data_IF_659295253605
#
_entry.id   IF_659295253605
#
_cell.length_a   1.000
_cell.length_b   1.000
_cell.length_c   1.000
_cell.angle_alpha   90.00
_cell.angle_beta   90.00
_cell.angle_gamma   90.00
#
_symmetry.space_group_name_H-M   'P 1'
#
loop_
_entity.id
_entity.type
_entity.pdbx_description
1 polymer ?
#
# COMPACT_ATOMS: atom_id res chain seq x y z
N UNK A 1 17.23 -17.38 2.12
CA UNK A 1 17.75 -16.25 2.79
C UNK A 1 16.68 -15.15 1.86
N UNK A 2 16.14 -14.19 2.68
CA UNK A 2 15.35 -13.27 2.18
C UNK A 2 15.97 -12.13 1.42
N UNK A 3 15.22 -11.75 0.35
CA UNK A 3 15.42 -10.38 -0.06
C UNK A 3 15.20 -8.87 0.49
N UNK A 4 16.18 -8.54 0.99
CA UNK A 4 16.10 -7.12 1.24
C UNK A 4 15.43 -6.10 0.79
N UNK A 5 14.94 -5.11 1.19
CA UNK A 5 14.29 -4.08 0.46
C UNK A 5 15.05 -3.39 -0.93
N UNK A 6 14.69 -3.55 -1.76
CA UNK A 6 15.50 -2.92 -2.87
C UNK A 6 15.87 -1.96 -2.70
N UNK A 7 14.63 -0.60 -1.64
CA UNK A 7 15.32 0.98 -1.47
C UNK A 7 14.37 0.65 -0.16
N UNK A 8 15.11 1.69 0.68
CA UNK A 8 14.58 2.40 1.78
C UNK A 8 14.58 3.27 1.96
N UNK A 9 13.37 4.26 2.25
CA UNK A 9 12.89 5.76 2.21
C UNK A 9 12.56 6.34 3.48
N UNK A 10 13.45 7.34 3.65
CA UNK A 10 13.10 8.07 5.14
C UNK A 10 11.92 8.64 5.24
N UNK A 11 10.22 8.71 5.96
CA UNK A 11 8.90 8.97 5.35
C UNK A 11 8.87 10.13 6.42
N UNK A 12 9.79 10.35 7.27
CA UNK A 12 9.77 11.63 8.01
C UNK A 12 9.37 11.34 9.78
N UNK A 13 9.31 11.74 10.90
CA UNK A 13 9.16 11.26 12.07
C UNK A 13 7.95 12.35 12.83
N UNK A 14 7.10 11.17 13.80
CA UNK A 14 5.85 10.81 13.89
C UNK A 14 5.99 11.42 15.58
N UNK A 15 5.02 12.03 16.07
CA UNK A 15 5.24 12.34 17.82
C UNK A 15 3.91 10.94 18.47
N UNK A 16 3.25 10.20 17.34
CA UNK A 16 2.42 9.08 17.57
C UNK A 16 3.14 8.22 18.03
N UNK A 17 2.15 7.67 19.87
CA UNK A 17 3.04 6.75 20.28
C UNK A 17 2.79 5.01 19.93
N UNK A 18 3.40 3.99 20.45
CA UNK A 18 3.60 2.99 19.76
C UNK A 18 1.71 2.34 20.06
N UNK A 19 1.37 2.56 21.20
CA UNK A 19 0.14 2.44 21.73
C UNK A 19 -1.17 3.36 20.55
N UNK A 20 -0.81 4.83 20.49
CA UNK A 20 -1.52 5.33 19.02
C UNK A 20 -1.73 4.43 18.01
N UNK A 21 -0.33 3.97 17.66
CA UNK A 21 -0.50 3.36 16.55
C UNK A 21 -1.14 1.90 16.40
N UNK A 22 -1.16 1.23 17.68
CA UNK A 22 -1.60 -0.08 17.52
C UNK A 22 -3.04 0.16 17.70
N UNK A 23 -3.83 1.21 18.34
CA UNK A 23 -4.87 1.50 18.42
C UNK A 23 -5.56 2.21 17.14
N UNK A 24 -5.04 2.75 16.25
CA UNK A 24 -5.55 3.20 14.90
C UNK A 24 -4.98 1.58 13.81
N UNK A 25 -4.57 1.08 13.83
CA UNK A 25 -4.37 -0.23 13.50
C UNK A 25 -5.45 -1.28 13.66
N UNK A 26 -6.13 -1.37 15.22
CA UNK A 26 -6.95 -1.87 15.10
C UNK A 26 -8.50 -1.69 14.79
N UNK A 27 -8.68 -0.11 14.66
CA UNK A 27 -9.39 0.87 14.15
C UNK A 27 -9.85 0.20 12.50
N UNK A 28 -8.73 0.30 11.97
CA UNK A 28 -8.92 0.18 10.43
C UNK A 28 -8.91 -1.17 9.90
N UNK A 29 -8.18 -2.39 11.00
CA UNK A 29 -7.90 -3.49 10.43
C UNK A 29 -9.39 -4.64 9.88
N UNK A 30 -10.81 -4.28 10.60
CA UNK A 30 -12.00 -4.75 9.81
C UNK A 30 -12.10 -4.06 8.07
N UNK A 31 -11.69 -3.09 7.54
CA UNK A 31 -11.32 -2.86 5.79
C UNK A 31 -10.16 -3.17 5.36
N UNK A 32 -9.22 -4.13 6.05
CA UNK A 32 -8.12 -3.91 5.09
C UNK A 32 -7.93 -5.65 5.63
N UNK A 33 -8.50 -6.37 5.01
CA UNK A 33 -8.62 -7.94 5.24
C UNK A 33 -8.19 -8.83 3.61
N UNK A 34 -8.24 -9.83 4.09
CA UNK A 34 -7.55 -11.01 2.51
C UNK A 34 -8.89 -10.85 1.73
N UNK A 35 -10.13 -10.59 2.06
CA UNK A 35 -11.10 -10.47 1.36
C UNK A 35 -11.37 -9.32 0.35
N UNK A 36 -10.23 -7.68 1.15
CA UNK A 36 -10.79 -6.45 0.79
C UNK A 36 -9.56 -6.27 0.06
N UNK A 37 -8.63 -7.28 -0.23
CA UNK A 37 -7.33 -7.00 -1.00
C UNK A 37 -7.71 -6.77 -2.27
N UNK A 38 -7.07 -6.26 -3.29
CA UNK A 38 -7.25 -5.84 -4.85
C UNK A 38 -5.70 -5.47 -5.23
N UNK A 39 -5.31 -6.37 -6.39
CA UNK A 39 -4.12 -6.06 -6.21
C UNK A 39 -4.02 -4.86 -6.94
N UNK A 40 -5.14 -4.00 -7.63
CA UNK A 40 -5.03 -2.52 -8.24
C UNK A 40 -4.82 -1.80 -7.82
N UNK A 41 -6.28 -1.21 -6.54
CA UNK A 41 -6.91 -0.41 -6.22
C UNK A 41 -6.93 -0.40 -4.43
N UNK A 42 -6.54 -1.76 -3.83
CA UNK A 42 -6.45 -1.53 -2.26
C UNK A 42 -5.17 -2.96 -2.06
N UNK A 43 -4.08 -2.69 -2.12
CA UNK A 43 -2.82 -3.48 -1.79
C UNK A 43 -2.27 -2.74 -0.87
N UNK A 44 -0.52 -3.96 -0.86
CA UNK A 44 -0.18 -3.21 0.51
C UNK A 44 0.55 -1.91 0.23
N UNK A 45 0.78 -1.34 -0.46
CA UNK A 45 1.07 0.31 -1.04
C UNK A 45 0.04 1.73 -0.35
N UNK A 46 -1.32 0.71 -1.10
CA UNK A 46 -2.79 1.59 -0.36
C UNK A 46 -2.54 1.63 1.18
N UNK A 47 -2.34 0.54 1.59
CA UNK A 47 -2.17 0.74 3.28
C UNK A 47 -1.07 1.61 3.73
N UNK A 48 -0.04 1.32 3.11
CA UNK A 48 1.41 1.64 3.62
C UNK A 48 0.64 3.42 3.57
N UNK A 49 0.27 3.96 2.49
CA UNK A 49 -0.02 5.02 2.24
C UNK A 49 -1.09 5.77 3.41
N UNK A 50 -2.30 4.58 3.84
CA UNK A 50 -3.00 5.05 5.49
C UNK A 50 -2.10 5.30 6.64
N UNK A 51 -1.41 4.37 6.80
CA UNK A 51 -0.65 4.38 7.67
C UNK A 51 0.33 5.88 7.99
N UNK A 52 1.15 6.37 6.86
CA UNK A 52 2.45 6.91 6.69
C UNK A 52 1.07 8.38 6.59
N UNK A 53 0.25 8.38 6.01
CA UNK A 53 -0.74 9.62 6.98
C UNK A 53 -1.15 10.07 7.99
N UNK A 54 -1.45 8.86 9.09
CA UNK A 54 -1.66 8.87 10.28
C UNK A 54 -0.58 9.35 10.49
N UNK A 55 0.79 8.50 10.67
CA UNK A 55 1.99 8.98 11.46
C UNK A 55 2.56 10.03 11.11
N UNK A 56 2.39 10.77 10.03
CA UNK A 56 3.57 11.77 9.58
C UNK A 56 2.66 12.50 8.75
N UNK A 57 1.87 12.36 8.32
CA UNK A 57 0.39 13.35 7.68
C UNK A 57 1.03 13.55 6.09
N UNK A 58 1.47 12.51 5.54
CA UNK A 58 2.07 12.33 4.67
C UNK A 58 2.32 11.24 4.00
N UNK A 59 1.67 10.94 2.37
CA UNK A 59 1.24 9.48 1.84
C UNK A 59 2.85 8.89 1.30
N UNK A 60 2.83 7.72 0.74
CA UNK A 60 3.52 7.28 0.02
C UNK A 60 4.18 8.26 -1.43
N UNK A 61 5.35 7.90 -1.39
CA UNK A 61 5.40 8.84 -3.01
C UNK A 61 4.51 7.98 -4.43
N UNK A 62 3.89 9.21 -5.15
CA UNK A 62 3.08 9.29 -5.64
C UNK A 62 3.25 8.39 -7.18
N UNK A 63 4.42 7.74 -6.98
CA UNK A 63 4.47 7.11 -8.26
C UNK A 63 4.57 5.80 -8.17
N UNK A 64 4.15 5.52 -6.53
CA UNK A 64 4.12 3.87 -5.93
C UNK A 64 2.73 3.78 -6.27
N UNK A 65 1.56 4.44 -5.78
CA UNK A 65 0.27 4.46 -5.91
C UNK A 65 -0.02 4.29 -7.77
N UNK A 66 0.86 5.26 -8.42
CA UNK A 66 0.15 5.20 -9.78
C UNK A 66 0.34 3.73 -10.63
N UNK A 67 1.71 3.11 -10.01
CA UNK A 67 2.17 2.12 -11.06
C UNK A 67 1.22 1.16 -11.71
N UNK A 68 0.30 0.68 -10.99
CA UNK A 68 -1.17 -0.07 -11.33
C UNK A 68 -2.08 0.12 -12.43
N UNK A 69 -2.28 2.05 -12.75
CA UNK A 69 -2.38 2.65 -13.47
C UNK A 69 -1.83 2.31 -14.61
N UNK A 70 -0.28 2.73 -14.44
CA UNK A 70 0.65 2.96 -15.52
C UNK A 70 0.54 1.38 -16.43
N UNK A 71 0.86 0.48 -15.16
CA UNK A 71 0.52 -0.98 -15.60
C UNK A 71 -0.43 -1.30 -16.90
N UNK A 72 -1.76 -1.07 -16.16
CA UNK A 72 -2.84 -0.97 -17.04
C UNK A 72 -3.49 -0.06 -18.16
N UNK A 73 -2.76 0.76 -18.55
CA UNK A 73 -2.43 1.64 -19.58
C UNK A 73 -1.39 1.07 -20.92
N UNK A 74 -0.58 0.02 -20.58
CA UNK A 74 0.67 -0.89 -21.31
C UNK A 74 -0.38 -1.69 -22.19
N UNK A 75 -0.28 -2.00 -23.30
CA UNK A 75 -0.87 -2.80 -24.24
C UNK A 75 -0.70 -4.48 -23.61
N UNK A 76 0.71 -4.83 -23.14
CA UNK A 76 0.42 -5.87 -21.73
C UNK A 76 -0.34 -5.85 -20.47
N UNK A 77 -0.26 -5.02 -19.90
CA UNK A 77 -1.25 -4.70 -18.91
C UNK A 77 -2.66 -4.84 -19.17
N UNK A 78 -3.50 -4.38 -20.29
CA UNK A 78 -4.68 -4.51 -20.62
C UNK A 78 -5.07 -6.09 -20.65
N UNK A 79 -3.92 -6.81 -21.12
CA UNK A 79 -4.03 -8.36 -21.56
C UNK A 79 -3.89 -8.83 -20.45
N UNK A 80 -3.22 -8.44 -19.62
CA UNK A 80 -2.57 -9.36 -18.01
C UNK A 80 -3.66 -9.08 -17.06
N UNK A 81 -4.31 -7.90 -17.26
CA UNK A 81 -4.55 -7.29 -15.90
C UNK A 81 -6.32 -7.95 -15.34
N UNK A 82 -7.38 -8.70 -16.12
CA UNK A 82 -7.70 -9.80 -15.43
C UNK A 82 -6.81 -10.95 -14.46
N UNK A 83 -5.86 -11.50 -15.26
CA UNK A 83 -5.17 -12.62 -15.05
C UNK A 83 -4.62 -12.28 -13.46
N UNK A 84 -4.11 -11.23 -13.56
CA UNK A 84 -3.09 -10.86 -12.18
C UNK A 84 -4.14 -10.27 -11.22
N UNK A 85 -5.24 -9.72 -11.45
CA UNK A 85 -6.29 -8.49 -10.77
C UNK A 85 -7.02 -10.03 -9.70
N UNK A 86 -6.61 -11.52 -10.03
CA UNK A 86 -7.22 -12.26 -9.19
C UNK A 86 -5.59 -12.89 -8.07
N UNK A 87 -5.22 -12.45 -7.71
CA UNK A 87 -3.80 -12.71 -6.80
C UNK A 87 -3.83 -11.83 -6.36
N UNK A 88 -3.92 -12.31 -4.89
CA UNK A 88 -4.11 -12.25 -3.07
C UNK A 88 -2.92 -12.53 -2.84
#
# INVERSE_FOLDING_TARGET
>A
MGHGPVRVEAMGETSKTEDELDEFLCSIAASWTAESYDLWTKNCNNFSDVVLNFLCGRGVPAWILSLPGEMLATPLGKLLGPILGNVQ
#
